data_IF_074846438787
#
_entry.id   IF_074846438787
#
_cell.length_a   1.000
_cell.length_b   1.000
_cell.length_c   1.000
_cell.angle_alpha   90.00
_cell.angle_beta   90.00
_cell.angle_gamma   90.00
#
_symmetry.space_group_name_H-M   'P 1'
#
loop_
_entity.id
_entity.type
_entity.pdbx_description
1 polymer ?
#
# COMPACT_ATOMS: atom_id res chain seq x y z
N UNK A 1 2.63 -25.67 -3.58
CA UNK A 1 3.82 -24.97 -2.67
C UNK A 1 3.57 -24.26 -1.74
N UNK A 2 3.90 -24.63 -0.88
CA UNK A 2 3.22 -23.95 0.54
C UNK A 2 4.23 -23.07 1.02
N UNK A 3 3.55 -21.97 0.97
CA UNK A 3 4.18 -20.56 1.60
C UNK A 3 4.62 -20.41 2.71
N UNK A 4 5.27 -20.36 3.92
CA UNK A 4 5.44 -20.30 5.21
C UNK A 4 5.65 -18.96 5.65
N UNK A 5 4.81 -18.19 5.06
CA UNK A 5 4.73 -16.51 5.55
C UNK A 5 3.47 -16.63 6.37
N UNK A 6 3.91 -16.70 7.65
CA UNK A 6 3.04 -16.20 8.68
C UNK A 6 2.37 -14.59 9.14
N UNK A 7 2.84 -13.81 8.15
CA UNK A 7 2.50 -12.56 8.61
C UNK A 7 1.24 -12.24 7.65
N UNK A 8 0.68 -11.44 8.66
CA UNK A 8 -0.74 -11.11 8.22
C UNK A 8 -0.37 -10.35 7.05
N UNK A 9 -1.21 -10.37 5.92
CA UNK A 9 -1.15 -9.72 4.82
C UNK A 9 -1.60 -8.68 4.32
N UNK A 10 -2.56 -7.86 5.60
CA UNK A 10 -3.06 -6.73 5.29
C UNK A 10 -4.25 -6.83 4.03
N UNK A 11 -5.01 -5.50 4.20
CA UNK A 11 -5.66 -5.16 3.11
C UNK A 11 -5.32 -5.11 1.59
N UNK A 12 -5.64 -6.64 0.86
CA UNK A 12 -4.39 -6.46 -0.81
C UNK A 12 -5.36 -4.82 -1.22
N UNK A 13 -4.08 -4.83 -1.90
CA UNK A 13 -4.37 -3.66 -3.12
C UNK A 13 -5.50 -3.57 -3.85
N UNK A 14 -6.66 -2.82 -3.93
CA UNK A 14 -7.70 -3.57 -5.01
C UNK A 14 -7.61 -3.11 -6.22
N UNK A 15 -7.94 -3.98 -7.26
CA UNK A 15 -7.78 -3.72 -8.27
C UNK A 15 -8.27 -2.05 -8.92
N UNK A 16 -9.03 -1.60 -8.32
CA UNK A 16 -9.48 -0.43 -8.62
C UNK A 16 -8.35 0.90 -8.26
N UNK A 17 -8.01 0.71 -6.63
CA UNK A 17 -6.72 1.02 -6.13
C UNK A 17 -5.45 1.50 -6.92
N UNK A 18 -5.23 0.37 -7.49
CA UNK A 18 -4.22 0.12 -8.69
C UNK A 18 -4.59 1.05 -10.16
N UNK A 19 -5.74 0.96 -10.71
CA UNK A 19 -6.38 1.71 -11.66
C UNK A 19 -6.06 3.56 -11.52
N UNK A 20 -6.35 3.48 -10.10
CA UNK A 20 -6.66 4.90 -9.95
C UNK A 20 -5.19 5.53 -9.92
N UNK A 21 -4.41 5.10 -8.78
CA UNK A 21 -2.97 4.78 -8.96
C UNK A 21 -2.08 5.10 -10.27
N UNK A 22 -2.36 4.13 -10.88
CA UNK A 22 -1.69 4.14 -12.82
C UNK A 22 -2.39 5.41 -13.51
N UNK A 23 -3.46 5.79 -13.24
CA UNK A 23 -3.93 6.93 -13.69
C UNK A 23 -3.43 8.34 -13.58
N UNK A 24 -3.39 8.64 -11.97
CA UNK A 24 -3.09 9.71 -11.39
C UNK A 24 -1.88 9.87 -11.59
N UNK A 25 -0.84 8.51 -11.61
CA UNK A 25 0.92 8.66 -12.10
C UNK A 25 1.10 9.28 -13.62
N UNK A 26 0.24 8.58 -14.16
CA UNK A 26 0.26 8.78 -15.52
C UNK A 26 0.06 10.27 -16.01
N UNK A 27 -0.47 11.01 -15.26
CA UNK A 27 -1.42 12.46 -15.58
C UNK A 27 -0.56 13.24 -15.15
N UNK A 28 -0.13 12.68 -13.81
CA UNK A 28 1.20 13.72 -13.36
C UNK A 28 2.43 13.62 -14.00
N UNK A 29 2.88 12.51 -14.34
CA UNK A 29 4.28 12.41 -15.11
C UNK A 29 4.04 13.05 -16.43
N UNK A 30 3.12 13.19 -16.95
CA UNK A 30 2.45 14.34 -18.87
C UNK A 30 2.51 15.59 -17.96
N UNK A 31 3.00 16.09 -16.33
CA UNK A 31 2.97 17.25 -16.15
C UNK A 31 1.64 17.91 -15.54
N UNK A 32 0.85 17.06 -15.20
CA UNK A 32 -0.62 17.88 -14.78
C UNK A 32 -0.11 17.92 -13.42
N UNK A 33 -0.24 19.37 -12.84
CA UNK A 33 -0.19 19.54 -11.39
C UNK A 33 -1.73 18.64 -10.93
N UNK A 34 -1.88 18.98 -9.45
CA UNK A 34 -2.74 17.78 -8.50
C UNK A 34 -3.56 18.63 -8.24
N UNK A 35 -3.92 19.70 -9.00
CA UNK A 35 -5.13 20.31 -9.04
C UNK A 35 -5.50 20.14 -9.85
N UNK A 36 -4.86 20.16 -11.31
CA UNK A 36 -5.82 19.71 -12.50
C UNK A 36 -6.45 18.63 -12.91
N UNK A 37 -5.46 17.87 -12.02
CA UNK A 37 -5.72 16.08 -11.78
C UNK A 37 -6.74 16.39 -11.20
N UNK A 38 -7.00 16.75 -9.98
CA UNK A 38 -8.41 16.56 -9.22
C UNK A 38 -9.47 17.29 -9.91
N UNK A 39 -9.74 18.12 -10.61
CA UNK A 39 -10.75 18.72 -11.64
C UNK A 39 -11.09 17.41 -12.65
N UNK A 40 -10.20 17.15 -13.45
CA UNK A 40 -9.71 16.29 -14.71
C UNK A 40 -10.82 14.64 -13.86
N UNK A 41 -10.46 14.57 -12.43
CA UNK A 41 -10.92 13.07 -12.64
C UNK A 41 -12.56 13.50 -11.69
N UNK A 42 -13.18 14.89 -11.23
CA UNK A 42 -14.30 15.13 -10.66
C UNK A 42 -14.60 14.86 -12.46
N UNK A 43 -14.58 15.93 -13.35
CA UNK A 43 -15.11 16.11 -14.20
C UNK A 43 -15.44 14.52 -15.66
N UNK A 44 -14.40 13.53 -15.13
CA UNK A 44 -14.65 12.18 -15.66
C UNK A 44 -15.64 11.52 -14.71
N UNK A 45 -16.14 11.79 -13.75
CA UNK A 45 -17.26 11.21 -12.26
C UNK A 45 -16.37 9.64 -11.87
N UNK A 46 -15.05 9.80 -11.93
CA UNK A 46 -14.22 9.18 -11.53
C UNK A 46 -13.79 9.45 -10.18
N UNK A 47 -14.36 8.58 -9.03
CA UNK A 47 -14.51 9.01 -7.57
C UNK A 47 -13.49 8.32 -7.20
N UNK A 48 -12.80 8.79 -5.76
CA UNK A 48 -11.77 8.30 -4.42
C UNK A 48 -12.88 6.69 -4.30
N UNK A 49 -11.67 5.75 -3.62
CA UNK A 49 -12.11 4.34 -3.37
C UNK A 49 -13.29 4.12 -2.49
N UNK A 50 -13.57 5.37 -1.62
CA UNK A 50 -14.28 5.99 -0.73
C UNK A 50 -15.59 6.50 -1.10
N UNK A 51 -15.65 6.68 -2.57
CA UNK A 51 -16.82 6.86 -3.08
C UNK A 51 -16.95 9.18 -3.15
N UNK A 52 -15.85 9.64 -2.43
CA UNK A 52 -15.62 10.98 -2.04
C UNK A 52 -15.08 11.24 -3.92
N UNK A 53 -15.44 12.96 -3.61
CA UNK A 53 -14.83 13.47 -4.67
C UNK A 53 -13.31 14.03 -4.01
N UNK A 54 -12.55 14.68 -5.72
CA UNK A 54 -11.08 14.25 -5.82
C UNK A 54 -10.79 16.44 -5.39
N UNK A 55 -9.95 16.29 -3.97
CA UNK A 55 -9.06 17.42 -3.90
C UNK A 55 -7.72 17.26 -3.91
N UNK A 56 -6.85 18.32 -4.61
CA UNK A 56 -5.72 18.27 -5.05
C UNK A 56 -4.66 17.33 -3.48
N UNK A 57 -4.81 17.69 -2.23
CA UNK A 57 -4.54 16.66 -0.99
C UNK A 57 -4.63 15.26 -1.30
N UNK A 58 -6.01 14.55 -1.72
CA UNK A 58 -6.35 13.49 -2.25
C UNK A 58 -5.58 12.92 -3.07
N UNK A 59 -5.05 13.66 -4.10
CA UNK A 59 -4.07 13.24 -5.64
C UNK A 59 -2.91 13.15 -4.34
N UNK A 60 -2.36 13.76 -4.00
CA UNK A 60 -1.03 13.65 -3.44
C UNK A 60 -1.05 12.23 -2.55
N UNK A 61 -2.07 12.21 -1.84
CA UNK A 61 -1.83 11.48 -0.47
C UNK A 61 -2.14 10.10 -1.26
N UNK A 62 -2.54 9.67 -2.44
CA UNK A 62 -3.11 8.23 -3.14
C UNK A 62 -1.01 7.98 -3.66
N UNK A 63 -0.75 9.16 -4.12
CA UNK A 63 0.68 8.70 -4.76
C UNK A 63 1.72 8.22 -3.55
N UNK A 64 1.70 9.27 -2.26
CA UNK A 64 2.54 8.84 -1.29
C UNK A 64 2.45 8.18 -0.79
N UNK A 65 1.12 7.50 -0.46
CA UNK A 65 0.07 5.93 0.11
C UNK A 65 1.01 4.81 -0.40
N UNK A 66 0.72 5.23 -2.34
CA UNK A 66 1.23 3.81 -2.78
C UNK A 66 2.95 3.90 -2.83
N UNK A 67 3.34 4.55 -2.67
CA UNK A 67 5.15 4.65 -2.08
C UNK A 67 5.35 4.06 -0.88
N UNK A 68 4.67 4.94 0.26
CA UNK A 68 5.09 4.08 1.34
C UNK A 68 4.83 2.72 2.00
N UNK A 69 3.44 1.61 0.54
CA UNK A 69 3.40 0.98 0.69
C UNK A 69 4.44 -0.27 -0.08
N UNK A 70 4.68 0.57 -1.29
CA UNK A 70 5.82 -0.57 -1.61
C UNK A 70 7.06 -0.62 -1.04
N UNK A 71 7.61 0.67 -0.31
CA UNK A 71 8.53 0.46 0.67
C UNK A 71 8.60 -0.70 1.86
N UNK A 72 7.57 -0.76 2.43
CA UNK A 72 6.96 -1.29 3.78
C UNK A 72 6.99 -2.90 3.10
N UNK A 73 6.67 -3.49 1.59
CA UNK A 73 6.68 -4.64 1.41
C UNK A 73 8.09 -4.60 0.59
N UNK A 74 8.55 -4.02 0.65
CA UNK A 74 10.63 -4.23 -0.10
C UNK A 74 11.11 -4.39 1.31
N UNK A 75 11.40 -3.38 2.47
CA UNK A 75 12.11 -2.91 3.12
C UNK A 75 11.74 -4.20 3.97
N UNK A 76 10.21 -4.65 4.72
CA UNK A 76 9.74 -5.38 6.05
C UNK A 76 9.43 -6.78 5.55
N UNK A 77 8.72 -7.18 4.48
CA UNK A 77 7.30 -8.33 4.18
C UNK A 77 8.99 -9.19 3.45
N UNK A 78 9.55 -8.53 2.65
CA UNK A 78 10.81 -9.65 1.28
C UNK A 78 12.16 -8.97 2.28
N UNK A 79 12.42 -9.01 3.48
CA UNK A 79 13.42 -9.08 3.91
C UNK A 79 13.50 -10.01 4.94
N UNK A 80 14.52 -11.05 4.43
CA UNK A 80 14.82 -12.25 4.88
C UNK A 80 15.96 -12.71 6.09
N UNK A 81 15.04 -12.73 7.37
CA UNK A 81 15.86 -12.63 8.14
C UNK A 81 16.54 -14.41 8.59
N UNK A 82 17.99 -14.60 9.32
CA UNK A 82 18.17 -15.65 9.57
C UNK A 82 17.50 -16.62 10.57
N UNK A 83 17.29 -17.83 9.99
CA UNK A 83 16.53 -18.37 11.15
C UNK A 83 17.93 -18.77 12.32
N UNK A 84 17.36 -18.05 13.72
CA UNK A 84 18.06 -18.53 14.80
C UNK A 84 17.31 -19.18 15.43
N UNK A 85 17.87 -20.78 15.96
CA UNK A 85 17.45 -21.68 16.74
C UNK A 85 17.97 -21.54 18.49
N UNK A 86 17.50 -20.77 19.50
CA UNK A 86 17.87 -20.93 20.71
C UNK A 86 17.38 -22.24 21.54
N UNK A 87 18.45 -22.21 22.47
CA UNK A 87 17.69 -23.72 23.59
C UNK A 87 16.76 -23.29 24.25
N UNK A 88 15.40 -23.80 24.05
CA UNK A 88 14.58 -23.95 24.61
C UNK A 88 13.88 -24.63 25.76
N UNK A 89 14.04 -24.50 26.85
CA UNK A 89 14.02 -25.28 28.21
C UNK A 89 12.93 -24.99 29.06
N UNK A 90 12.27 -25.55 29.49
CA UNK A 90 10.68 -25.82 30.32
C UNK A 90 11.21 -26.21 31.81
N UNK A 91 10.84 -25.47 32.86
CA UNK A 91 11.34 -25.90 33.88
C UNK A 91 10.00 -26.07 34.67
N UNK A 92 9.58 -26.72 35.17
CA UNK A 92 8.57 -26.92 35.96
C UNK A 92 8.85 -26.74 37.53
N UNK A 93 8.03 -26.37 38.37
CA UNK A 93 7.59 -26.52 39.80
C UNK A 93 6.24 -27.30 40.31
N UNK A 94 6.70 -27.92 41.26
CA UNK A 94 5.78 -28.68 42.28
C UNK A 94 6.15 -28.04 43.48
N UNK A 95 4.72 -28.15 43.60
CA UNK A 95 4.33 -27.30 45.33
C UNK A 95 4.46 -28.50 45.86
#
# INVERSE_FOLDING_TARGET
>A
MQSNNLTYQGNPYTKYQQFLYTLIKCLHDKGCEYRRIAHKLNKWNVKTTRGKAWFNTSVSSVLKRKHERDVRIEQIRHKEYPIKIGKFSIKYYTY
#
